data_IF_134238485567
#
_entry.id   IF_134238485567
#
_cell.length_a   1.000
_cell.length_b   1.000
_cell.length_c   1.000
_cell.angle_alpha   90.00
_cell.angle_beta   90.00
_cell.angle_gamma   90.00
#
_symmetry.space_group_name_H-M   'P 1'
#
loop_
_entity.id
_entity.type
_entity.pdbx_description
1 polymer ?
#
# COMPACT_ATOMS: atom_id res chain seq x y z
N UNK A 1 -3.77 -17.81 3.43
CA UNK A 1 -3.06 -18.40 4.70
C UNK A 1 -1.78 -17.77 5.00
N UNK A 2 -2.22 -17.21 6.37
CA UNK A 2 -1.20 -16.45 6.80
C UNK A 2 0.08 -17.46 7.97
N UNK A 3 1.30 -17.59 6.97
CA UNK A 3 2.30 -18.53 7.70
C UNK A 3 3.47 -17.15 8.21
N UNK A 4 3.92 -17.63 9.92
CA UNK A 4 4.74 -16.92 10.12
C UNK A 4 5.72 -17.64 10.63
N UNK A 5 7.32 -17.59 9.51
CA UNK A 5 8.31 -18.37 10.30
C UNK A 5 8.81 -17.69 11.31
N UNK A 6 9.48 -19.07 12.17
CA UNK A 6 9.78 -18.67 13.84
C UNK A 6 11.46 -18.74 13.98
N UNK A 7 12.41 -18.97 12.50
CA UNK A 7 13.52 -18.61 12.27
C UNK A 7 13.78 -18.17 11.27
N UNK A 8 14.88 -17.63 10.33
CA UNK A 8 15.83 -17.86 9.29
C UNK A 8 15.77 -18.80 8.57
N UNK A 9 15.94 -19.96 9.00
CA UNK A 9 16.40 -21.15 8.31
C UNK A 9 14.40 -21.87 7.69
N UNK A 10 13.82 -21.54 8.79
CA UNK A 10 11.99 -21.99 8.68
C UNK A 10 11.86 -20.80 7.35
N UNK A 11 12.16 -19.53 7.65
CA UNK A 11 11.65 -18.20 6.25
C UNK A 11 12.18 -19.27 4.70
N UNK A 12 13.12 -19.66 5.08
CA UNK A 12 14.25 -19.74 4.03
C UNK A 12 13.43 -21.12 2.92
N UNK A 13 13.24 -22.00 4.35
CA UNK A 13 12.69 -23.27 3.67
C UNK A 13 11.41 -22.74 3.34
N UNK A 14 10.72 -21.92 3.42
CA UNK A 14 9.24 -21.65 3.50
C UNK A 14 9.38 -21.19 1.54
N UNK A 15 10.15 -19.89 1.36
CA UNK A 15 10.63 -19.49 0.09
C UNK A 15 10.79 -20.47 -1.07
N UNK A 16 11.92 -20.88 -0.67
CA UNK A 16 12.35 -22.01 -1.59
C UNK A 16 11.20 -23.26 -1.87
N UNK A 17 10.01 -23.38 -1.13
CA UNK A 17 9.17 -24.07 -1.42
C UNK A 17 8.18 -23.57 -1.84
N UNK A 18 7.38 -22.46 -1.85
CA UNK A 18 6.61 -21.57 -2.37
C UNK A 18 7.15 -21.42 -4.21
N UNK A 19 8.47 -20.91 -4.55
CA UNK A 19 9.28 -20.96 -5.36
C UNK A 19 9.16 -21.97 -6.33
N UNK A 20 9.39 -23.53 -6.03
CA UNK A 20 9.42 -24.67 -6.04
C UNK A 20 8.15 -24.72 -7.06
N UNK A 21 7.07 -24.77 -5.60
CA UNK A 21 5.50 -24.81 -6.09
C UNK A 21 5.21 -23.82 -7.31
N UNK A 22 5.90 -22.58 -7.77
CA UNK A 22 5.25 -21.26 -8.51
C UNK A 22 3.65 -20.74 -8.13
N UNK A 23 3.80 -20.67 -6.84
CA UNK A 23 2.77 -19.98 -5.85
C UNK A 23 3.05 -18.82 -6.07
N UNK A 24 2.20 -18.07 -6.36
CA UNK A 24 2.28 -15.97 -6.15
C UNK A 24 2.21 -15.93 -4.51
N UNK A 25 2.86 -15.65 -4.02
CA UNK A 25 2.73 -14.96 -2.54
C UNK A 25 4.09 -13.27 -2.52
N UNK A 26 3.41 -13.19 -1.58
CA UNK A 26 4.13 -11.77 -0.85
C UNK A 26 4.96 -11.84 0.71
N UNK A 27 5.96 -11.46 0.46
CA UNK A 27 6.29 -11.10 1.62
C UNK A 27 6.11 -10.17 2.28
N UNK A 28 5.97 -9.84 3.73
CA UNK A 28 5.72 -8.47 4.12
C UNK A 28 6.59 -7.62 4.61
N UNK A 29 7.96 -8.16 3.69
CA UNK A 29 9.60 -7.53 4.43
C UNK A 29 9.32 -6.20 3.38
N UNK A 30 9.22 -5.24 3.99
CA UNK A 30 10.50 -3.80 4.06
C UNK A 30 10.54 -2.98 2.83
N UNK A 31 8.98 -2.68 1.84
CA UNK A 31 9.64 -1.06 2.26
C UNK A 31 8.29 -0.21 1.80
N UNK A 32 7.14 -0.34 2.43
CA UNK A 32 6.29 0.06 3.00
C UNK A 32 6.43 1.68 3.39
N UNK A 33 7.10 1.88 3.06
CA UNK A 33 7.41 3.31 3.19
C UNK A 33 6.68 4.11 2.02
N UNK A 34 6.28 5.32 3.00
CA UNK A 34 6.34 6.63 1.97
C UNK A 34 7.38 7.28 1.24
N UNK A 35 7.67 7.34 -0.70
CA UNK A 35 8.75 7.83 -0.87
C UNK A 35 8.54 9.41 -0.25
N UNK A 36 10.15 9.74 -0.30
CA UNK A 36 10.61 11.66 -0.07
C UNK A 36 9.16 12.24 -0.35
N UNK A 37 8.79 11.59 -2.19
CA UNK A 37 7.95 12.89 -2.63
C UNK A 37 6.55 12.83 -2.27
N UNK A 38 6.22 11.63 -2.22
CA UNK A 38 5.20 11.07 -0.97
C UNK A 38 4.35 11.98 0.07
N UNK A 39 5.57 11.53 1.12
CA UNK A 39 5.54 12.27 1.76
C UNK A 39 5.37 14.11 1.59
N UNK A 40 6.59 14.94 1.06
CA UNK A 40 5.99 16.12 0.88
C UNK A 40 4.74 16.47 0.19
N UNK A 41 4.74 15.43 -0.91
CA UNK A 41 2.96 15.21 -1.17
C UNK A 41 2.12 15.90 0.08
N UNK A 42 2.00 14.60 0.71
CA UNK A 42 0.86 14.80 2.25
C UNK A 42 1.24 15.91 2.43
N UNK A 43 2.18 16.88 2.85
CA UNK A 43 2.42 17.73 3.51
C UNK A 43 1.78 19.19 3.20
N UNK A 44 2.27 19.07 1.56
CA UNK A 44 1.46 20.33 1.18
C UNK A 44 0.02 20.33 0.64
N UNK A 45 -0.62 19.00 0.92
CA UNK A 45 -2.05 18.85 0.95
C UNK A 45 -2.68 19.41 2.17
N UNK A 46 -1.85 18.54 3.26
CA UNK A 46 -2.30 19.25 4.49
C UNK A 46 -2.37 20.82 4.85
N UNK A 47 -1.65 21.36 4.95
CA UNK A 47 -1.16 22.46 4.61
C UNK A 47 -2.21 23.14 3.70
N UNK A 48 -2.43 23.44 2.56
CA UNK A 48 -3.14 23.65 1.02
C UNK A 48 -4.48 23.64 2.30
N UNK A 49 -5.02 22.09 3.11
CA UNK A 49 -6.52 22.25 3.89
C UNK A 49 -6.55 23.30 4.46
N UNK A 50 -5.21 23.34 5.38
CA UNK A 50 -5.43 24.12 6.53
C UNK A 50 -5.89 25.51 6.47
N UNK A 51 -5.12 26.13 5.24
CA UNK A 51 -4.80 27.48 4.73
C UNK A 51 -6.22 27.84 3.47
N UNK A 52 -7.40 26.84 3.56
CA UNK A 52 -8.56 26.76 2.88
C UNK A 52 -8.37 26.71 1.15
N UNK A 53 -7.49 26.14 1.49
CA UNK A 53 -7.18 26.10 -0.19
C UNK A 53 -7.49 24.39 -0.93
N UNK A 54 -7.89 23.94 -0.32
CA UNK A 54 -8.24 22.97 -0.46
C UNK A 54 -9.62 22.59 0.63
N UNK A 55 -10.82 21.43 0.47
CA UNK A 55 -11.86 20.50 1.44
C UNK A 55 -11.79 19.27 0.94
N UNK A 56 -12.35 19.19 2.23
CA UNK A 56 -12.59 17.07 2.39
C UNK A 56 -14.03 17.17 1.67
N UNK A 57 -13.71 16.12 0.40
CA UNK A 57 -14.94 15.40 0.06
C UNK A 57 -15.26 14.32 0.23
N UNK A 58 -16.47 13.89 0.16
CA UNK A 58 -17.48 12.82 0.80
C UNK A 58 -16.74 11.43 -0.20
N UNK A 59 -16.69 10.20 0.70
CA UNK A 59 -16.06 9.26 -0.37
C UNK A 59 -17.14 8.62 -1.12
N UNK A 60 -18.51 9.06 -1.00
CA UNK A 60 -19.39 8.64 -2.05
C UNK A 60 -19.15 9.17 -3.27
N UNK A 61 -19.00 10.50 -3.41
CA UNK A 61 -18.43 11.26 -4.48
C UNK A 61 -17.79 10.75 -5.06
N UNK A 62 -16.26 10.70 -4.64
CA UNK A 62 -15.09 10.40 -5.15
C UNK A 62 -15.31 8.67 -5.96
N UNK A 63 -16.08 7.96 -5.01
CA UNK A 63 -16.11 6.75 -5.36
C UNK A 63 -17.18 6.76 -6.95
N UNK A 64 -18.11 7.41 -6.52
CA UNK A 64 -18.82 7.52 -8.09
C UNK A 64 -18.10 8.23 -9.18
N UNK A 65 -17.34 9.18 -9.25
CA UNK A 65 -16.30 9.50 -10.47
C UNK A 65 -15.51 8.44 -10.21
N UNK A 66 -14.87 7.67 -9.87
CA UNK A 66 -13.78 6.52 -10.20
C UNK A 66 -14.45 5.46 -10.96
N UNK A 67 -15.88 5.19 -10.78
CA UNK A 67 -16.74 4.14 -11.03
C UNK A 67 -16.63 5.38 -12.88
N UNK A 68 -17.03 6.31 -12.93
CA UNK A 68 -17.63 6.59 -14.49
C UNK A 68 -15.98 6.39 -15.41
N UNK A 69 -15.10 6.83 -14.59
CA UNK A 69 -13.64 6.76 -15.89
C UNK A 69 -12.99 5.18 -16.14
N UNK A 70 -13.45 4.23 -15.18
CA UNK A 70 -13.57 3.01 -16.22
C UNK A 70 -14.32 2.74 -16.80
N UNK A 71 -15.15 3.18 -17.26
CA UNK A 71 -16.41 2.83 -18.04
C UNK A 71 -16.00 3.35 -19.55
#
# INVERSE_FOLDING_TARGET
>A
VIVNPHSEEQEKALVEFLDRMQYDYQRDTDDLGLTELQKQEILKRDNDFINGKTTARDWNDIKSELRSVYR
#
